data_IF_474273429883
#
_entry.id   IF_474273429883
#
_cell.length_a   1.000
_cell.length_b   1.000
_cell.length_c   1.000
_cell.angle_alpha   90.00
_cell.angle_beta   90.00
_cell.angle_gamma   90.00
#
_symmetry.space_group_name_H-M   'P 1'
#
loop_
_entity.id
_entity.type
_entity.pdbx_description
1 polymer ?
#
# COMPACT_ATOMS: atom_id res chain seq x y z
N UNK A 1 -13.44 -4.09 15.55
CA UNK A 1 -11.75 -4.24 16.41
C UNK A 1 -11.39 -2.25 17.04
N UNK A 2 -10.63 -1.96 18.16
CA UNK A 2 -10.50 -0.81 17.66
C UNK A 2 -9.36 -0.59 17.40
N UNK A 3 -9.00 0.81 16.68
CA UNK A 3 -7.53 1.11 15.95
C UNK A 3 -6.91 0.53 17.17
N UNK A 4 -5.10 0.13 16.43
CA UNK A 4 -3.98 0.19 17.17
C UNK A 4 -3.61 1.63 17.63
N UNK A 5 -3.27 1.64 18.90
CA UNK A 5 -2.71 3.12 19.42
C UNK A 5 -1.40 2.76 20.28
N UNK A 6 -0.53 3.83 20.35
CA UNK A 6 0.33 4.09 21.40
C UNK A 6 0.61 3.32 22.47
N UNK A 7 1.57 1.84 22.34
CA UNK A 7 2.06 1.05 23.53
C UNK A 7 1.35 -0.10 23.43
N UNK A 8 0.65 -0.05 22.20
CA UNK A 8 0.14 -1.85 21.71
C UNK A 8 1.51 -2.60 21.59
N UNK A 9 1.49 -3.47 21.14
CA UNK A 9 2.21 -4.46 20.22
C UNK A 9 1.53 -4.74 18.68
N UNK A 10 2.70 -4.68 17.93
CA UNK A 10 1.75 -4.86 16.27
C UNK A 10 1.71 -5.91 16.26
N UNK A 11 0.75 -6.69 15.49
CA UNK A 11 -0.21 -8.00 15.41
C UNK A 11 0.75 -8.50 14.55
N UNK A 12 0.95 -10.45 14.32
CA UNK A 12 1.55 -10.49 13.57
C UNK A 12 0.37 -10.84 12.10
N UNK A 13 1.14 -11.33 11.33
CA UNK A 13 0.17 -11.24 9.60
C UNK A 13 0.96 -11.58 8.80
N UNK A 14 0.92 -12.03 7.77
CA UNK A 14 1.21 -12.84 6.58
C UNK A 14 0.83 -11.45 5.36
N UNK A 15 1.57 -10.80 4.72
CA UNK A 15 1.46 -10.02 3.63
C UNK A 15 2.59 -10.90 2.07
N UNK A 16 1.59 -10.07 1.08
CA UNK A 16 2.48 -10.76 0.11
C UNK A 16 3.64 -9.87 -0.35
N UNK A 17 5.11 -10.15 -1.35
CA UNK A 17 5.71 -9.03 -1.18
C UNK A 17 6.69 -9.76 -2.79
N UNK A 18 6.84 -8.70 -3.14
CA UNK A 18 8.56 -9.23 -4.41
C UNK A 18 9.57 -8.97 -3.74
N UNK A 19 10.35 -10.07 -3.58
CA UNK A 19 12.14 -9.61 -3.40
C UNK A 19 12.08 -9.01 -4.09
N UNK A 20 13.72 -9.03 -3.73
CA UNK A 20 15.04 -8.17 -4.72
C UNK A 20 15.48 -9.07 -6.04
N UNK A 21 15.31 -10.60 -6.01
CA UNK A 21 15.37 -11.70 -7.28
C UNK A 21 14.00 -11.47 -7.86
N UNK A 22 12.87 -10.98 -7.57
CA UNK A 22 11.23 -10.84 -8.20
C UNK A 22 10.87 -11.50 -8.11
N UNK A 23 11.15 -12.76 -6.69
CA UNK A 23 9.89 -13.39 -6.48
C UNK A 23 9.14 -13.02 -5.41
N UNK A 24 7.95 -14.15 -5.62
CA UNK A 24 6.78 -13.71 -4.95
C UNK A 24 6.67 -14.15 -3.87
N UNK A 25 6.85 -14.08 -2.26
CA UNK A 25 7.13 -14.29 -1.37
C UNK A 25 5.74 -13.99 -0.14
N UNK A 26 5.25 -14.79 0.59
CA UNK A 26 4.32 -14.39 1.73
C UNK A 26 5.78 -14.03 3.19
N UNK A 27 5.27 -13.12 3.35
CA UNK A 27 6.31 -12.70 4.83
C UNK A 27 5.73 -12.30 5.61
N UNK A 28 5.98 -12.54 6.94
CA UNK A 28 5.26 -12.15 8.16
C UNK A 28 5.91 -10.88 8.57
N UNK A 29 4.52 -9.80 9.19
CA UNK A 29 5.20 -8.91 9.86
C UNK A 29 6.35 -8.60 10.84
N UNK A 30 6.13 -9.56 11.94
CA UNK A 30 7.13 -10.00 13.01
C UNK A 30 8.26 -10.43 12.25
N UNK A 31 8.33 -11.11 11.37
CA UNK A 31 9.91 -11.22 10.68
C UNK A 31 10.37 -10.09 10.21
N UNK A 32 9.89 -8.96 9.56
CA UNK A 32 9.78 -7.91 8.94
C UNK A 32 10.51 -6.72 10.58
N UNK A 33 9.88 -7.13 11.32
CA UNK A 33 9.52 -6.08 12.26
C UNK A 33 10.45 -6.31 13.82
N UNK A 34 10.48 -7.54 14.15
CA UNK A 34 10.68 -8.02 15.59
C UNK A 34 12.30 -7.75 15.61
N UNK A 35 12.62 -7.16 16.87
CA UNK A 35 14.28 -6.55 16.90
C UNK A 35 14.63 -5.31 16.11
N UNK A 36 13.33 -4.84 15.55
CA UNK A 36 14.11 -3.38 14.30
C UNK A 36 12.64 -2.27 14.66
N UNK A 37 13.55 -1.18 14.26
CA UNK A 37 12.48 -0.05 14.33
C UNK A 37 12.14 0.43 13.17
N UNK A 38 10.78 -0.05 13.09
CA UNK A 38 10.02 0.10 11.86
C UNK A 38 9.10 0.79 11.42
N UNK A 39 8.67 1.35 10.58
CA UNK A 39 7.54 2.40 10.55
C UNK A 39 6.84 1.76 9.22
N UNK A 40 5.78 1.23 9.81
CA UNK A 40 4.39 1.46 8.88
C UNK A 40 3.47 1.75 8.77
N UNK A 41 3.02 2.33 7.03
CA UNK A 41 2.24 2.93 6.44
C UNK A 41 1.27 2.69 5.81
N UNK A 42 0.05 2.92 5.87
CA UNK A 42 -0.87 2.15 4.88
C UNK A 42 -1.44 3.39 4.09
N UNK A 43 -1.52 2.61 2.67
CA UNK A 43 -3.40 3.34 1.94
C UNK A 43 -4.14 3.15 1.96
N UNK A 44 -5.20 3.66 1.28
CA UNK A 44 -6.66 3.19 1.01
C UNK A 44 -6.39 2.34 -0.66
N UNK A 45 -5.40 2.66 -1.61
CA UNK A 45 -5.48 2.14 -2.92
C UNK A 45 -4.03 2.40 -3.29
N UNK A 46 -3.10 1.10 -4.11
CA UNK A 46 -1.88 1.98 -5.15
C UNK A 46 -3.12 2.33 -6.39
N UNK A 47 -2.12 3.23 -7.16
CA UNK A 47 -2.58 3.83 -8.14
C UNK A 47 -3.03 5.19 -7.74
N UNK A 48 -3.93 5.48 -6.63
CA UNK A 48 -5.17 6.43 -6.22
C UNK A 48 -3.97 7.45 -5.83
N UNK A 49 -4.95 8.54 -6.37
CA UNK A 49 -3.93 10.26 -6.36
C UNK A 49 -3.02 10.73 -5.26
N UNK A 50 -3.55 10.87 -4.12
CA UNK A 50 -3.08 10.96 -2.93
C UNK A 50 -1.99 9.93 -2.49
N UNK A 51 -2.50 9.08 -2.38
CA UNK A 51 -1.69 8.12 -2.45
C UNK A 51 -0.11 7.87 -3.41
N UNK A 52 -0.33 7.87 -4.53
CA UNK A 52 0.47 8.05 -5.50
C UNK A 52 1.48 9.17 -6.27
N UNK A 53 0.86 10.44 -5.19
CA UNK A 53 1.70 11.92 -5.92
C UNK A 53 2.20 12.52 -4.45
N UNK A 54 1.63 12.02 -2.95
CA UNK A 54 2.41 12.35 -1.83
C UNK A 54 2.02 11.56 -0.81
N UNK A 55 1.68 10.54 -1.22
CA UNK A 55 2.29 9.62 0.33
C UNK A 55 3.64 8.81 0.64
N UNK A 56 3.27 7.93 -0.44
CA UNK A 56 4.40 7.58 -1.31
C UNK A 56 5.93 7.79 -1.31
N UNK A 57 5.95 8.81 -2.14
CA UNK A 57 6.76 9.85 -2.79
C UNK A 57 7.46 10.73 -1.47
N UNK A 58 6.68 10.95 -0.89
CA UNK A 58 7.11 11.30 0.76
C UNK A 58 8.11 10.67 1.57
N UNK A 59 7.81 9.09 1.82
CA UNK A 59 8.70 8.27 2.79
C UNK A 59 9.69 7.87 1.50
N UNK A 60 9.67 7.88 0.15
CA UNK A 60 10.69 7.42 -0.50
C UNK A 60 11.50 8.66 -0.26
N UNK A 61 11.59 10.12 -1.09
CA UNK A 61 11.99 10.86 -0.49
C UNK A 61 13.09 11.43 0.50
N UNK A 62 12.45 11.05 2.14
CA UNK A 62 13.27 10.97 2.74
C UNK A 62 14.00 9.86 3.82
N UNK A 63 13.42 8.62 2.53
CA UNK A 63 14.13 7.18 3.53
C UNK A 63 15.39 7.20 4.23
N UNK A 64 16.47 7.99 3.62
CA UNK A 64 17.34 8.29 3.41
C UNK A 64 17.74 8.87 5.39
N UNK A 65 16.57 9.84 5.21
CA UNK A 65 16.85 10.31 6.75
C UNK A 65 16.40 10.00 7.67
N UNK A 66 15.34 8.89 7.27
CA UNK A 66 14.42 7.97 8.39
C UNK A 66 15.71 7.01 8.87
N UNK A 67 16.29 6.30 7.42
CA UNK A 67 17.49 5.35 7.77
C UNK A 67 18.48 6.07 8.94
N UNK A 68 18.68 7.21 8.24
CA UNK A 68 19.69 7.83 9.06
C UNK A 68 19.86 7.78 10.70
N UNK A 69 18.49 7.84 11.01
CA UNK A 69 17.90 8.20 12.94
C UNK A 69 16.94 6.77 13.03
N UNK A 70 17.87 5.72 12.66
CA UNK A 70 17.98 4.79 13.29
C UNK A 70 16.66 3.60 12.56
N UNK A 71 15.87 4.43 11.71
CA UNK A 71 14.81 3.19 11.40
C UNK A 71 15.46 2.27 10.31
N UNK A 72 14.82 1.00 10.92
CA UNK A 72 15.95 -0.11 10.04
C UNK A 72 14.77 -0.87 8.93
N UNK A 73 13.35 -0.42 8.45
CA UNK A 73 12.40 -0.65 7.54
C UNK A 73 11.59 -0.03 7.66
N UNK A 74 11.28 0.19 6.27
CA UNK A 74 10.02 1.09 6.03
C UNK A 74 8.79 0.26 5.08
N UNK A 75 7.55 0.08 5.56
CA UNK A 75 6.81 -1.21 5.34
C UNK A 75 5.49 -0.19 4.53
N UNK A 76 5.35 -0.38 3.30
CA UNK A 76 3.57 0.52 2.67
C UNK A 76 3.02 -1.11 2.35
N UNK A 77 2.33 -0.82 3.11
CA UNK A 77 1.03 -1.26 3.06
C UNK A 77 -0.34 -0.82 2.19
N UNK A 78 -1.15 -1.88 1.49
CA UNK A 78 -2.35 -2.12 0.98
C UNK A 78 -3.00 -2.77 1.07
N UNK A 79 -4.39 -2.74 1.03
CA UNK A 79 -5.57 -3.87 1.18
C UNK A 79 -6.03 -4.05 -0.45
N UNK A 80 -6.12 -5.63 -0.56
CA UNK A 80 -6.69 -5.53 -2.02
C UNK A 80 -8.46 -5.35 -1.50
N UNK A 81 -9.31 -4.65 -2.46
CA UNK A 81 -10.46 -4.97 -2.05
C UNK A 81 -10.97 -5.85 -2.02
N UNK A 82 -11.20 -6.88 -1.37
CA UNK A 82 -12.47 -7.98 -1.88
C UNK A 82 -13.94 -7.23 -1.69
N UNK A 83 -14.38 -7.26 -3.02
CA UNK A 83 -15.42 -7.51 -3.44
C UNK A 83 -16.35 -8.38 -4.08
N UNK A 84 -16.99 -9.85 -3.55
CA UNK A 84 -17.64 -10.67 -3.83
C UNK A 84 -18.01 -10.22 -4.60
N UNK A 85 -18.10 -10.75 -6.14
CA UNK A 85 -18.54 -10.23 -7.36
C UNK A 85 -18.56 -9.22 -8.37
N UNK A 86 -17.04 -8.32 -8.34
CA UNK A 86 -17.01 -6.82 -8.68
C UNK A 86 -15.90 -7.02 -9.59
N UNK A 87 -15.98 -7.79 -10.83
CA UNK A 87 -14.87 -7.12 -11.79
C UNK A 87 -14.45 -5.63 -11.97
N UNK A 88 -15.73 -4.70 -11.73
CA UNK A 88 -15.72 -3.54 -11.96
C UNK A 88 -14.70 -2.02 -11.34
N UNK A 89 -13.89 -2.94 -10.22
CA UNK A 89 -12.90 -2.20 -9.70
C UNK A 89 -11.98 -1.86 -9.97
N UNK A 90 -11.68 -2.29 -11.51
CA UNK A 90 -10.69 -1.62 -12.43
C UNK A 90 -11.22 0.10 -13.19
N UNK A 91 -12.18 0.28 -12.81
CA UNK A 91 -12.88 1.67 -13.59
C UNK A 91 -13.30 2.62 -13.33
N UNK A 92 -11.56 3.08 -11.95
CA UNK A 92 -11.99 4.70 -11.82
C UNK A 92 -10.59 5.24 -11.93
N UNK A 93 -10.02 4.96 -12.72
CA UNK A 93 -9.03 6.22 -13.01
C UNK A 93 -8.86 7.15 -14.11
N UNK A 94 -9.66 7.41 -15.14
CA UNK A 94 -9.73 7.42 -16.52
C UNK A 94 -10.29 8.57 -16.91
N UNK A 95 -10.46 9.17 -16.08
CA UNK A 95 -12.00 10.28 -16.66
C UNK A 95 -11.44 12.14 -16.43
N UNK A 96 -10.23 11.76 -15.73
CA UNK A 96 -9.65 13.41 -15.46
C UNK A 96 -8.22 13.86 -15.31
N UNK A 97 -7.56 12.86 -15.74
CA UNK A 97 -6.16 13.31 -15.90
C UNK A 97 -5.43 13.12 -16.93
N UNK A 98 -4.81 14.16 -17.63
CA UNK A 98 -3.60 13.99 -19.35
C UNK A 98 -2.71 13.37 -18.79
N UNK A 99 -1.84 13.28 -17.63
CA UNK A 99 -0.84 12.09 -16.93
C UNK A 99 -0.53 10.85 -17.12
N UNK A 100 -2.25 10.53 -17.12
CA UNK A 100 -2.41 8.84 -17.80
C UNK A 100 -1.83 8.34 -18.83
N UNK A 101 -1.54 9.08 -19.62
CA UNK A 101 -0.61 9.51 -20.69
C UNK A 101 0.68 8.43 -20.62
N UNK A 102 1.54 8.69 -19.99
CA UNK A 102 2.80 8.19 -19.40
C UNK A 102 2.54 6.87 -18.41
N UNK A 103 1.33 6.73 -18.07
CA UNK A 103 1.09 5.07 -17.35
C UNK A 103 0.89 4.68 -18.47
N UNK A 104 0.00 4.78 -19.43
CA UNK A 104 -0.36 4.00 -20.43
C UNK A 104 1.02 3.47 -21.23
N UNK A 105 1.82 4.49 -21.62
CA UNK A 105 2.80 4.09 -22.22
C UNK A 105 3.94 2.96 -21.47
N UNK A 106 4.34 3.49 -20.16
CA UNK A 106 5.07 2.36 -19.29
C UNK A 106 4.19 1.26 -18.62
N UNK A 107 2.74 1.15 -18.74
CA UNK A 107 1.74 -0.38 -19.16
C UNK A 107 1.93 -0.75 -20.03
N UNK A 108 2.31 -0.52 -21.37
CA UNK A 108 2.72 -0.93 -22.63
C UNK A 108 3.78 -2.03 -22.92
N UNK A 109 4.38 -1.29 -22.75
CA UNK A 109 6.18 -1.88 -22.52
C UNK A 109 6.64 -3.37 -21.53
N UNK A 110 5.37 -3.40 -20.21
CA UNK A 110 5.61 -4.55 -19.67
C UNK A 110 4.39 -5.05 -19.62
N UNK A 111 3.81 -5.51 -20.70
CA UNK A 111 2.59 -6.95 -20.65
C UNK A 111 1.52 -6.64 -19.77
N UNK A 112 1.38 -4.76 -18.69
CA UNK A 112 0.53 -4.72 -18.26
C UNK A 112 -1.26 -4.63 -17.99
N UNK A 113 -1.52 -3.94 -19.45
CA UNK A 113 -2.94 -3.65 -20.49
C UNK A 113 -4.12 -4.33 -19.40
N UNK A 114 -3.76 -4.95 -18.44
CA UNK A 114 -5.33 -5.85 -18.14
C UNK A 114 -6.23 -5.28 -16.75
N UNK A 115 -5.41 -3.80 -16.02
CA UNK A 115 -5.57 -3.86 -14.86
C UNK A 115 -6.11 -2.45 -14.66
N UNK A 116 -6.66 -1.65 -16.28
CA UNK A 116 -7.94 -0.64 -16.19
C UNK A 116 -8.12 0.20 -17.65
N UNK A 117 -8.01 -0.88 -18.84
CA UNK A 117 -8.49 -0.87 -20.03
C UNK A 117 -9.85 -1.77 -20.21
N UNK A 118 -10.95 -1.99 -19.86
CA UNK A 118 -12.04 -2.16 -20.71
C UNK A 118 -12.56 -1.22 -21.88
N UNK A 119 -12.08 -1.29 -23.14
CA UNK A 119 -12.50 -1.18 -24.07
C UNK A 119 -11.87 -2.36 -25.31
N UNK A 120 -12.76 -3.09 -25.73
CA UNK A 120 -13.08 -3.62 -27.10
C UNK A 120 -11.86 -4.77 -27.27
N UNK A 121 -11.15 -5.76 -26.75
CA UNK A 121 -10.37 -6.63 -26.53
C UNK A 121 -10.65 -8.03 -25.99
N UNK A 122 -11.00 -8.89 -26.63
CA UNK A 122 -11.04 -10.45 -26.18
C UNK A 122 -9.50 -10.84 -25.43
N UNK A 123 -10.13 -10.53 -23.71
CA UNK A 123 -8.54 -10.61 -22.97
C UNK A 123 -8.98 -12.38 -22.55
N UNK A 124 -8.53 -13.28 -23.03
CA UNK A 124 -8.75 -14.59 -22.04
C UNK A 124 -8.58 -14.54 -21.05
N UNK A 125 -9.97 -15.34 -20.84
CA UNK A 125 -10.50 -15.38 -19.10
C UNK A 125 -9.84 -15.67 -18.08
N UNK A 126 -7.96 -15.82 -17.92
CA UNK A 126 -7.26 -16.36 -16.92
C UNK A 126 -7.10 -15.37 -16.25
N UNK A 127 -7.21 -13.98 -16.19
CA UNK A 127 -6.38 -12.55 -15.58
C UNK A 127 -7.98 -12.07 -14.97
N UNK A 128 -8.98 -11.87 -15.27
CA UNK A 128 -10.63 -11.17 -15.10
C UNK A 128 -10.92 -11.28 -13.57
N UNK A 129 -9.93 -11.32 -12.75
CA UNK A 129 -10.14 -11.80 -10.98
C UNK A 129 -9.08 -11.27 -10.36
N UNK A 130 -8.49 -10.58 -10.55
CA UNK A 130 -6.69 -10.37 -10.22
C UNK A 130 -6.96 -8.82 -9.29
N UNK A 131 -7.45 -8.83 -7.82
CA UNK A 131 -8.03 -7.76 -7.07
C UNK A 131 -6.49 -6.57 -7.02
N UNK A 132 -7.54 -5.07 -6.80
CA UNK A 132 -6.39 -4.14 -6.80
C UNK A 132 -5.62 -4.07 -6.53
N UNK A 133 -5.34 -4.75 -5.15
CA UNK A 133 -3.91 -4.11 -4.77
C UNK A 133 -2.87 -5.87 -4.12
N UNK A 134 -3.26 -6.63 -5.09
CA UNK A 134 -2.40 -8.17 -4.88
C UNK A 134 -0.95 -7.77 -4.99
N UNK A 135 -0.27 -8.96 -4.98
CA UNK A 135 1.57 -8.47 -4.92
C UNK A 135 2.11 -7.81 -6.09
N UNK A 136 1.45 -8.63 -7.15
CA UNK A 136 1.74 -8.20 -8.73
C UNK A 136 1.33 -6.40 -8.76
N UNK A 137 0.28 -6.32 -8.64
CA UNK A 137 -0.15 -4.70 -8.13
C UNK A 137 0.36 -3.69 -7.89
N UNK A 138 1.74 -4.58 -6.62
CA UNK A 138 2.01 -3.73 -5.32
C UNK A 138 3.69 -3.44 -6.29
N UNK A 139 3.72 -5.03 -6.86
CA UNK A 139 5.18 -4.78 -7.50
C UNK A 139 5.02 -3.77 -8.80
N UNK A 140 3.70 -3.84 -9.41
CA UNK A 140 4.00 -2.89 -10.56
C UNK A 140 3.57 -1.40 -10.31
N UNK A 141 3.04 -0.84 -8.96
CA UNK A 141 3.38 0.09 -8.30
C UNK A 141 4.28 0.73 -8.17
N UNK A 142 5.20 -0.18 -7.50
CA UNK A 142 6.97 -0.17 -6.77
C UNK A 142 7.62 0.59 -8.26
N UNK A 143 7.54 -0.40 -9.10
CA UNK A 143 7.85 0.13 -10.65
C UNK A 143 7.92 1.91 -11.15
N UNK A 144 6.96 2.20 -10.52
CA UNK A 144 6.69 3.50 -10.92
C UNK A 144 7.54 4.99 -10.08
N UNK A 145 8.60 4.05 -9.25
CA UNK A 145 9.36 4.73 -8.03
C UNK A 145 10.75 4.32 -8.83
N UNK A 146 11.21 4.32 -9.87
CA UNK A 146 12.64 4.21 -9.91
C UNK A 146 13.83 4.21 -9.19
N UNK A 147 13.48 5.39 -8.43
CA UNK A 147 14.52 5.99 -7.31
C UNK A 147 14.49 5.57 -5.92
N UNK A 148 13.16 4.53 -5.77
CA UNK A 148 12.66 3.63 -4.41
C UNK A 148 13.96 3.00 -3.93
N UNK A 149 14.66 2.71 -3.13
CA UNK A 149 15.75 1.99 -2.83
C UNK A 149 15.26 1.35 -1.10
N UNK A 150 14.38 1.68 -0.48
CA UNK A 150 14.31 1.65 0.76
C UNK A 150 12.56 1.11 1.00
N UNK A 151 11.69 1.34 0.33
CA UNK A 151 10.11 1.19 0.65
C UNK A 151 9.78 -0.19 0.47
N UNK A 152 9.21 -1.05 1.03
CA UNK A 152 8.99 -2.55 0.81
C UNK A 152 7.85 -2.29 0.69
N UNK A 153 7.01 -2.70 -0.81
CA UNK A 153 5.73 -2.75 -0.85
C UNK A 153 4.58 -3.50 -0.76
N UNK A 154 4.06 -3.90 0.38
CA UNK A 154 3.38 -5.60 0.72
C UNK A 154 1.71 -5.51 0.67
N UNK A 155 1.68 -6.29 0.64
CA UNK A 155 -0.02 -6.66 -0.49
C UNK A 155 -1.15 -7.27 0.95
N UNK A 156 -1.73 -6.55 1.39
CA UNK A 156 -2.74 -7.18 2.28
C UNK A 156 -3.71 -7.90 1.64
N UNK A 157 -3.04 -9.00 0.37
CA UNK A 157 -4.79 -9.60 -0.62
C UNK A 157 -6.05 -9.59 0.35
N UNK A 158 -5.46 -10.01 1.55
CA UNK A 158 -6.70 -10.52 2.35
C UNK A 158 -7.05 -9.47 3.05
N UNK A 159 -6.75 -8.18 3.72
CA UNK A 159 -7.16 -7.61 4.44
C UNK A 159 -7.39 -7.81 6.26
N UNK A 160 -7.14 -9.15 6.05
CA UNK A 160 -6.82 -9.56 7.36
C UNK A 160 -5.76 -8.68 8.15
N UNK A 161 -4.55 -8.34 7.86
CA UNK A 161 -3.59 -7.78 8.92
C UNK A 161 -4.24 -6.42 8.90
N UNK A 162 -4.53 -5.75 7.83
CA UNK A 162 -5.38 -4.41 7.97
C UNK A 162 -6.79 -4.69 9.07
N UNK A 163 -7.15 -5.42 9.02
CA UNK A 163 -8.71 -5.64 10.14
C UNK A 163 -7.67 -6.27 11.53
N UNK A 164 -6.64 -6.61 11.84
CA UNK A 164 -6.05 -6.77 13.37
C UNK A 164 -5.65 -5.96 13.01
N UNK A 165 -4.96 -4.63 12.60
CA UNK A 165 -4.58 -3.23 13.00
C UNK A 165 -5.83 -2.31 13.52
N UNK A 166 -7.19 -2.94 12.85
CA UNK A 166 -8.12 -2.13 13.59
C UNK A 166 -8.56 -0.68 12.86
N UNK A 167 -7.52 -0.87 11.33
CA UNK A 167 -7.28 0.24 9.83
C UNK A 167 -8.53 -0.25 9.04
N UNK A 168 -9.47 -0.77 8.80
CA UNK A 168 -10.68 -1.28 8.09
C UNK A 168 -11.13 0.12 7.50
N UNK A 169 -11.31 0.58 6.68
CA UNK A 169 -12.27 1.81 6.11
C UNK A 169 -13.26 1.01 5.52
N UNK A 170 -14.48 0.62 5.58
CA UNK A 170 -16.01 1.02 5.02
C UNK A 170 -15.90 1.56 4.02
N UNK A 171 -15.64 1.20 2.49
CA UNK A 171 -16.71 2.22 1.08
C UNK A 171 -17.30 1.32 0.37
N UNK A 172 -18.32 0.46 0.81
CA UNK A 172 -19.05 -0.34 0.01
C UNK A 172 -19.61 0.15 -0.38
N UNK A 173 -20.24 1.60 -0.73
CA UNK A 173 -21.43 2.31 -0.29
C UNK A 173 -21.15 3.11 -1.61
N UNK A 174 -19.61 3.46 -1.98
CA UNK A 174 -18.61 3.91 -2.83
C UNK A 174 -18.51 3.52 -4.00
N UNK A 175 -18.99 1.94 -3.84
CA UNK A 175 -18.10 0.72 -4.81
C UNK A 175 -17.06 0.39 -4.62
N UNK A 176 -16.20 0.33 -3.57
CA UNK A 176 -14.73 0.44 -3.16
C UNK A 176 -14.43 -0.83 -2.05
N UNK A 177 -15.55 -1.32 -1.51
CA UNK A 177 -15.82 -2.32 -0.74
C UNK A 177 -14.63 -1.76 0.54
N UNK A 178 -14.13 -2.96 1.30
CA UNK A 178 -13.19 -2.17 2.40
C UNK A 178 -11.81 -2.58 2.23
N UNK A 179 -11.30 -1.21 2.47
CA UNK A 179 -9.63 -0.53 1.88
C UNK A 179 -9.37 -0.45 3.73
N UNK A 180 -7.41 -0.11 3.18
CA UNK A 180 -7.26 0.34 4.70
C UNK A 180 -7.63 1.68 5.02
N UNK A 181 -7.98 2.39 5.93
CA UNK A 181 -7.34 3.78 6.61
C UNK A 181 -6.08 4.17 6.03
N UNK A 182 -5.76 5.48 5.55
CA UNK A 182 -4.71 6.34 5.51
C UNK A 182 -3.90 6.60 7.17
N UNK A 183 -2.43 5.87 7.24
CA UNK A 183 -1.88 6.04 8.50
C UNK A 183 -0.53 5.48 8.67
N UNK A 184 0.40 5.89 9.15
CA UNK A 184 2.02 6.18 9.60
C UNK A 184 1.93 5.37 11.19
N UNK A 185 2.59 4.12 11.38
CA UNK A 185 3.04 3.99 12.74
C UNK A 185 4.88 3.75 12.82
N UNK A 186 5.33 4.37 13.69
CA UNK A 186 6.16 3.83 14.08
C UNK A 186 6.28 3.03 15.51
N UNK A 187 7.00 1.73 15.33
CA UNK A 187 7.32 0.49 16.34
C UNK A 187 8.72 0.81 16.56
N UNK A 188 9.27 -0.03 17.86
CA UNK A 188 10.25 -0.23 18.14
C UNK A 188 10.31 -2.04 18.71
N UNK A 189 10.74 -2.60 18.26
CA UNK A 189 10.62 -3.80 18.54
C UNK A 189 8.62 -4.47 18.94
N UNK A 190 8.50 -4.22 17.36
CA UNK A 190 6.76 -4.65 17.59
C UNK A 190 6.01 -3.97 18.66
N UNK A 191 6.40 -2.75 19.38
CA UNK A 191 6.12 -2.07 20.11
C UNK A 191 5.71 -0.43 19.25
N UNK A 192 4.44 0.04 19.48
CA UNK A 192 3.98 0.95 18.56
C UNK A 192 4.18 2.01 19.55
N UNK A 193 5.06 3.11 19.38
CA UNK A 193 5.58 4.46 19.77
C UNK A 193 4.37 5.63 19.12
N UNK A 194 4.59 5.33 17.85
CA UNK A 194 3.62 6.35 17.25
C UNK A 194 2.61 6.07 16.40
N UNK A 195 1.58 6.45 16.47
CA UNK A 195 -0.05 6.05 15.60
C UNK A 195 -0.70 6.96 14.91
N UNK A 196 0.00 7.09 14.50
CA UNK A 196 -1.04 8.56 12.76
C UNK A 196 -1.69 8.14 12.12
N UNK A 197 -3.33 8.00 12.36
CA UNK A 197 -4.36 7.39 11.76
C UNK A 197 -5.50 8.81 11.00
N UNK A 198 -5.79 8.61 9.82
CA UNK A 198 -6.30 9.46 9.56
C UNK A 198 -7.92 9.12 9.52
N UNK A 199 -8.92 10.31 9.78
CA UNK A 199 -10.20 9.95 9.78
C UNK A 199 -10.63 10.14 8.07
N UNK A 200 -11.42 9.69 7.49
CA UNK A 200 -11.80 9.16 6.36
C UNK A 200 -10.94 9.20 5.26
N UNK A 201 -10.85 10.68 3.96
CA UNK A 201 -9.78 10.70 2.93
C UNK A 201 -8.84 11.56 3.60
N UNK A 202 -8.51 11.73 4.51
CA UNK A 202 -7.59 13.02 5.00
C UNK A 202 -6.11 12.22 4.72
N UNK A 203 -5.16 13.50 4.88
CA UNK A 203 -3.74 13.34 5.12
C UNK A 203 -2.97 14.05 5.38
N UNK A 204 -2.96 14.34 6.84
CA UNK A 204 -2.63 15.25 7.03
C UNK A 204 -1.56 15.54 8.46
N UNK A 205 -1.42 13.97 9.15
CA UNK A 205 -0.53 13.82 10.45
C UNK A 205 0.09 11.97 9.42
N UNK A 206 -0.23 11.26 8.67
CA UNK A 206 0.52 10.40 8.30
C UNK A 206 1.98 10.10 7.11
N UNK A 207 2.10 11.86 7.14
CA UNK A 207 2.74 11.95 6.33
C UNK A 207 4.54 11.25 7.18
N UNK A 208 5.63 11.38 5.93
CA UNK A 208 6.84 10.68 6.59
C UNK A 208 7.69 11.84 7.19
N UNK A 209 7.35 13.51 7.27
CA UNK A 209 7.54 14.24 8.00
C UNK A 209 7.47 14.23 9.34
N UNK A 210 5.77 13.94 9.44
CA UNK A 210 5.47 13.59 10.90
C UNK A 210 5.76 12.52 11.79
N UNK A 211 6.37 11.62 10.85
CA UNK A 211 7.35 10.45 11.60
C UNK A 211 8.39 11.11 12.21
N UNK A 212 9.64 11.79 10.99
CA UNK A 212 10.68 12.40 11.10
C UNK A 212 10.53 13.60 12.98
N UNK A 213 9.61 14.15 12.78
CA UNK A 213 9.76 14.81 14.19
C UNK A 213 9.07 13.61 15.60
N UNK A 214 8.83 13.25 15.37
CA UNK A 214 8.92 11.78 16.26
C UNK A 214 10.00 10.78 16.96
N UNK A 215 10.83 11.11 16.11
CA UNK A 215 12.54 10.22 16.18
C UNK A 215 13.04 11.00 16.19
#
# INVERSE_FOLDING_TARGET
MAPIAVGDSLPDGQLGWFDESDQLQQVSVHALAAGKRVILFGVPGAFTPTCSMQHVPGFITQAEQLKAKGVDEILLISVAAIVPGDNKAALIMSDTNPEATILLDIMNEYHLIRCVMLIGYNLDQKYLGKNINDPFVMKAWAKTYPENKHVKFLADGSGNYTKALGLELDLTEKGLGIRSRRFALLADNLKVTVANIEEGGQFTISGAEEILKAL
#
